data_IF_615820568143
#
_entry.id   IF_615820568143
#
_cell.length_a   1.000
_cell.length_b   1.000
_cell.length_c   1.000
_cell.angle_alpha   90.00
_cell.angle_beta   90.00
_cell.angle_gamma   90.00
#
_symmetry.space_group_name_H-M   'P 1'
#
loop_
_entity.id
_entity.type
_entity.pdbx_description
1 polymer ?
#
# COMPACT_ATOMS: atom_id res chain seq x y z
N UNK A 1 13.37 -3.28 -24.08
CA UNK A 1 14.10 -2.18 -24.52
C UNK A 1 15.17 -1.60 -23.26
N UNK A 2 14.58 -1.57 -22.48
CA UNK A 2 14.99 -1.62 -21.04
C UNK A 2 15.51 -2.85 -20.24
N UNK A 3 16.38 -4.31 -21.05
CA UNK A 3 17.01 -5.57 -20.30
C UNK A 3 18.28 -5.58 -20.83
N UNK A 4 18.63 -4.52 -21.88
CA UNK A 4 20.41 -5.02 -22.20
C UNK A 4 20.87 -3.52 -22.63
N UNK A 5 22.09 -3.27 -21.84
CA UNK A 5 22.45 -1.75 -21.97
C UNK A 5 22.53 -1.28 -23.74
N UNK A 6 22.70 -2.30 -24.43
CA UNK A 6 22.84 -2.13 -25.65
C UNK A 6 21.66 -1.65 -26.61
N UNK A 7 20.37 -1.83 -25.88
CA UNK A 7 19.12 -0.99 -26.47
C UNK A 7 18.24 -0.52 -25.86
N UNK A 8 19.16 0.29 -24.38
CA UNK A 8 18.55 1.17 -23.89
C UNK A 8 18.89 2.49 -24.27
N UNK A 9 17.68 3.13 -23.92
CA UNK A 9 17.79 4.63 -24.97
C UNK A 9 17.09 5.60 -23.34
N UNK A 10 18.09 6.60 -23.45
CA UNK A 10 17.01 7.13 -22.54
C UNK A 10 17.95 9.12 -22.88
N UNK A 11 16.96 10.15 -22.41
CA UNK A 11 17.72 11.28 -22.40
C UNK A 11 18.39 11.70 -20.70
N UNK A 12 18.21 11.22 -19.54
CA UNK A 12 18.47 11.78 -18.79
C UNK A 12 19.93 11.68 -18.84
N UNK A 13 20.43 12.16 -17.49
CA UNK A 13 22.19 12.35 -16.81
C UNK A 13 22.72 11.34 -17.04
N UNK A 14 22.36 10.15 -16.98
CA UNK A 14 23.09 9.07 -17.00
C UNK A 14 22.67 7.63 -18.16
N UNK A 15 23.39 7.04 -18.51
CA UNK A 15 22.79 6.47 -19.33
C UNK A 15 23.72 4.48 -18.75
N UNK A 16 23.02 3.31 -19.29
CA UNK A 16 23.66 2.15 -18.41
C UNK A 16 24.40 1.86 -19.85
N UNK A 17 25.40 1.42 -18.76
CA UNK A 17 26.74 1.02 -19.39
C UNK A 17 26.96 -0.65 -19.38
N UNK A 18 26.77 -0.90 -18.15
CA UNK A 18 26.71 -2.62 -17.96
C UNK A 18 25.38 -2.94 -17.15
N UNK A 19 24.55 -4.25 -17.35
CA UNK A 19 23.81 -4.78 -16.27
C UNK A 19 24.41 -6.21 -16.00
N UNK A 20 25.03 -6.64 -14.94
CA UNK A 20 25.10 -8.00 -14.48
C UNK A 20 24.20 -8.11 -13.06
N UNK A 21 23.40 -9.31 -13.91
CA UNK A 21 22.09 -9.59 -13.31
C UNK A 21 22.30 -10.30 -12.09
N UNK A 22 21.35 -9.89 -11.18
CA UNK A 22 21.74 -10.46 -9.66
C UNK A 22 22.99 -9.92 -9.09
N UNK A 23 23.57 -8.99 -9.72
CA UNK A 23 25.17 -8.25 -9.37
C UNK A 23 24.75 -6.60 -9.21
N UNK A 24 25.30 -5.75 -10.09
CA UNK A 24 25.09 -4.77 -10.26
C UNK A 24 24.55 -4.35 -11.72
N UNK A 25 24.27 -3.04 -11.43
CA UNK A 25 23.81 -1.90 -12.39
C UNK A 25 24.90 -0.85 -12.60
N UNK A 26 25.47 -0.83 -13.77
CA UNK A 26 26.89 0.26 -13.64
C UNK A 26 25.94 1.76 -14.96
N UNK A 27 25.78 2.65 -14.06
CA UNK A 27 25.16 3.66 -15.31
C UNK A 27 26.64 4.83 -14.82
N UNK A 28 26.69 5.53 -16.03
CA UNK A 28 27.92 6.36 -16.59
C UNK A 28 27.35 7.73 -16.99
N UNK A 29 27.90 8.94 -17.18
CA UNK A 29 27.26 10.00 -17.34
C UNK A 29 26.83 10.17 -19.11
N UNK A 30 26.04 10.88 -18.88
CA UNK A 30 25.54 10.91 -20.76
C UNK A 30 26.01 12.03 -21.13
N UNK A 31 26.83 11.83 -22.14
CA UNK A 31 27.68 13.67 -22.89
C UNK A 31 26.64 13.78 -23.33
N UNK A 32 25.42 13.12 -23.62
CA UNK A 32 24.10 13.98 -24.48
C UNK A 32 23.72 14.83 -23.57
N UNK A 33 23.08 15.12 -22.52
CA UNK A 33 22.28 15.07 -21.45
C UNK A 33 22.70 16.69 -21.56
N UNK A 34 21.12 17.47 -21.92
CA UNK A 34 21.52 19.13 -22.06
C UNK A 34 22.17 19.77 -20.83
N UNK A 35 22.31 19.19 -19.73
CA UNK A 35 23.01 19.83 -18.59
C UNK A 35 24.08 19.07 -18.36
N UNK A 36 25.13 18.23 -19.34
CA UNK A 36 25.91 17.46 -18.81
C UNK A 36 27.20 17.95 -17.96
N UNK A 37 27.79 19.08 -18.12
CA UNK A 37 28.49 20.06 -18.02
C UNK A 37 28.36 20.12 -16.14
N UNK A 38 27.31 19.87 -16.17
CA UNK A 38 27.25 20.43 -14.29
C UNK A 38 26.74 18.61 -13.30
N UNK A 39 27.31 17.25 -14.56
CA UNK A 39 26.96 16.48 -13.83
C UNK A 39 28.55 15.76 -13.42
N UNK A 40 29.13 16.08 -12.12
CA UNK A 40 29.83 15.95 -11.21
C UNK A 40 30.42 14.27 -11.18
N UNK A 41 29.45 13.79 -11.02
CA UNK A 41 29.54 11.69 -10.94
C UNK A 41 29.68 11.38 -12.07
N UNK A 42 31.05 10.68 -12.61
CA UNK A 42 31.32 10.21 -13.72
C UNK A 42 30.58 8.41 -13.88
N UNK A 43 30.15 7.74 -12.44
CA UNK A 43 29.64 6.65 -12.70
C UNK A 43 28.86 6.11 -10.91
N UNK A 44 27.85 5.79 -11.74
CA UNK A 44 26.83 4.93 -10.31
C UNK A 44 26.84 4.22 -10.56
N UNK A 45 27.08 3.07 -9.26
CA UNK A 45 26.96 1.38 -9.44
C UNK A 45 25.44 1.17 -8.26
N UNK A 46 24.53 0.42 -8.54
CA UNK A 46 23.36 -0.29 -7.90
C UNK A 46 24.04 -1.22 -7.89
N UNK A 47 24.39 -1.69 -6.55
CA UNK A 47 24.47 -3.46 -6.43
C UNK A 47 22.90 -4.02 -6.11
N UNK A 48 22.57 -4.87 -6.21
CA UNK A 48 21.39 -5.40 -6.12
C UNK A 48 21.38 -6.46 -5.21
N UNK A 49 20.78 -6.35 -3.99
CA UNK A 49 20.85 -7.13 -2.87
C UNK A 49 19.75 -7.00 -2.33
N UNK A 50 19.29 -8.47 -1.61
CA UNK A 50 17.70 -8.07 -0.77
C UNK A 50 18.23 -8.92 0.51
N UNK A 51 19.38 -8.31 0.95
CA UNK A 51 19.84 -8.63 2.42
C UNK A 51 20.40 -7.06 3.16
N UNK A 52 19.20 -6.70 3.90
CA UNK A 52 19.63 -5.94 4.35
C UNK A 52 20.79 -5.30 5.45
N UNK A 53 21.15 -6.97 6.08
CA UNK A 53 22.62 -6.93 6.69
C UNK A 53 24.06 -6.97 5.78
N UNK A 54 23.86 -7.36 4.85
CA UNK A 54 24.51 -6.96 3.67
C UNK A 54 24.54 -6.09 3.70
N UNK A 55 23.68 -5.26 3.14
CA UNK A 55 24.00 -3.48 2.87
C UNK A 55 24.35 -2.80 3.69
N UNK A 56 23.87 -3.31 5.13
CA UNK A 56 24.80 -2.58 6.24
C UNK A 56 26.06 -2.66 6.48
N UNK A 57 26.19 -4.03 6.65
CA UNK A 57 28.01 -4.19 6.55
C UNK A 57 28.63 -3.82 5.65
N UNK A 58 28.29 -3.82 4.10
CA UNK A 58 29.32 -2.81 3.33
C UNK A 58 28.86 -1.26 3.28
N UNK A 59 27.66 -0.91 4.24
CA UNK A 59 27.91 1.06 4.29
C UNK A 59 28.65 1.08 5.43
N UNK A 60 28.79 0.42 6.52
CA UNK A 60 29.63 0.20 7.51
C UNK A 60 31.38 0.61 7.74
N UNK A 61 31.62 -0.23 6.39
CA UNK A 61 32.90 -0.59 6.27
C UNK A 61 33.42 0.46 4.83
N UNK A 62 32.47 1.39 4.56
CA UNK A 62 32.67 2.59 3.66
C UNK A 62 32.96 1.97 2.05
N UNK A 63 32.39 0.73 1.79
CA UNK A 63 32.04 -0.06 0.57
C UNK A 63 31.16 0.72 -0.86
N UNK A 64 30.01 1.42 -0.36
CA UNK A 64 28.54 1.82 -0.51
C UNK A 64 28.17 3.34 0.50
N UNK A 65 28.05 4.00 -0.12
CA UNK A 65 28.06 5.84 0.02
C UNK A 65 26.38 5.45 0.47
N UNK A 66 25.68 4.87 -0.08
CA UNK A 66 24.09 4.66 -0.22
C UNK A 66 23.57 3.28 -0.09
N UNK A 67 22.59 2.87 1.43
CA UNK A 67 22.11 1.66 1.51
C UNK A 67 20.47 2.70 1.38
N UNK A 68 19.69 1.78 0.57
CA UNK A 68 17.90 1.75 0.39
C UNK A 68 17.21 1.29 1.62
N UNK A 69 17.92 0.43 2.31
CA UNK A 69 17.36 -0.66 3.32
C UNK A 69 18.16 -0.74 4.37
N UNK A 70 17.76 -1.24 5.91
CA UNK A 70 18.32 -1.31 6.89
C UNK A 70 17.67 -2.69 7.68
N UNK A 71 18.29 -3.56 7.92
CA UNK A 71 18.04 -4.51 9.03
C UNK A 71 16.75 -3.23 9.81
N UNK A 72 15.70 -3.96 10.24
CA UNK A 72 14.64 -3.46 11.27
C UNK A 72 14.48 -3.60 12.42
N UNK A 73 15.42 -4.54 13.07
CA UNK A 73 15.82 -4.41 14.60
C UNK A 73 17.59 -3.48 14.99
N UNK A 74 18.00 -3.45 13.36
CA UNK A 74 19.02 -2.10 14.21
C UNK A 74 18.65 -0.51 13.90
N UNK A 75 17.65 -0.31 13.32
CA UNK A 75 16.83 1.10 13.32
C UNK A 75 16.99 1.91 14.23
N UNK A 76 16.73 1.40 15.42
CA UNK A 76 17.13 2.25 17.12
C UNK A 76 18.04 2.32 17.62
N UNK A 77 19.69 1.40 16.79
CA UNK A 77 20.25 1.56 17.30
C UNK A 77 21.56 2.58 15.97
N UNK A 78 20.98 2.19 14.96
CA UNK A 78 21.65 3.56 13.76
C UNK A 78 20.97 4.47 13.79
N UNK A 79 19.98 4.54 14.49
CA UNK A 79 19.64 6.43 14.73
C UNK A 79 20.37 6.96 15.77
N UNK A 80 20.78 6.11 16.73
CA UNK A 80 21.38 6.91 17.66
C UNK A 80 22.81 6.71 17.31
N UNK A 81 24.15 5.75 16.52
CA UNK A 81 25.38 6.02 16.42
C UNK A 81 25.54 6.68 14.92
N UNK A 82 24.56 7.13 14.71
CA UNK A 82 24.54 7.27 12.60
C UNK A 82 23.62 8.67 12.64
N UNK A 83 23.37 9.55 13.80
CA UNK A 83 21.95 10.20 13.37
C UNK A 83 22.38 11.34 12.39
N UNK A 84 23.67 11.66 11.74
CA UNK A 84 23.66 12.72 11.05
C UNK A 84 23.67 11.88 8.75
N UNK A 85 23.62 10.39 9.53
CA UNK A 85 23.60 9.83 8.04
C UNK A 85 22.56 8.67 7.90
N UNK A 86 21.49 8.31 8.82
CA UNK A 86 20.32 7.42 9.23
C UNK A 86 19.23 8.77 8.54
N UNK A 87 18.41 8.66 7.69
CA UNK A 87 17.43 9.33 7.32
C UNK A 87 16.14 8.69 7.36
N UNK A 88 15.46 9.60 7.85
CA UNK A 88 14.12 9.39 7.70
C UNK A 88 13.20 10.62 6.58
N UNK A 89 12.58 10.31 5.62
CA UNK A 89 11.93 11.21 4.81
C UNK A 89 10.53 10.76 4.61
N UNK A 90 9.52 11.71 4.35
CA UNK A 90 7.64 11.17 4.59
C UNK A 90 8.16 10.45 2.96
N UNK A 91 7.14 10.00 2.63
CA UNK A 91 6.97 9.36 1.49
C UNK A 91 5.44 8.76 1.23
N UNK A 92 4.62 9.81 0.14
CA UNK A 92 3.41 9.59 -0.26
C UNK A 92 2.99 8.24 -0.83
N UNK A 93 2.35 7.38 0.18
CA UNK A 93 2.44 5.85 -0.44
C UNK A 93 1.63 5.35 1.09
N UNK A 94 0.66 4.10 1.02
CA UNK A 94 -0.04 3.31 2.06
C UNK A 94 0.19 2.06 1.75
N UNK A 95 1.03 1.52 2.78
CA UNK A 95 1.05 -0.36 3.08
C UNK A 95 -0.47 -0.40 3.66
N UNK A 96 -0.28 -1.54 2.65
CA UNK A 96 -1.82 -2.25 3.39
C UNK A 96 -1.92 -3.96 2.95
N UNK A 97 -3.23 -4.35 3.05
CA UNK A 97 -3.11 -5.84 2.84
C UNK A 97 -5.26 -5.72 2.21
N UNK A 98 -4.69 -6.70 0.84
CA UNK A 98 -5.76 -6.31 0.10
C UNK A 98 -6.64 -7.63 -0.20
N UNK A 99 -8.19 -8.29 -0.18
CA UNK A 99 -8.35 -9.43 -0.45
C UNK A 99 -8.85 -9.47 -1.89
N UNK A 100 -8.42 -10.63 -2.24
CA UNK A 100 -9.54 -11.43 -3.18
C UNK A 100 -10.94 -11.38 -3.25
N UNK A 101 -11.79 -10.27 -4.05
CA UNK A 101 -13.17 -10.16 -3.58
C UNK A 101 -14.21 -11.64 -4.14
N UNK A 102 -13.24 -12.13 -4.37
CA UNK A 102 -14.37 -13.51 -4.88
C UNK A 102 -13.63 -14.61 -3.59
N UNK A 103 -12.58 -14.48 -2.67
CA UNK A 103 -12.78 -15.33 -1.43
C UNK A 103 -14.20 -15.75 -0.86
N UNK A 104 -14.33 -17.18 -0.45
CA UNK A 104 -15.84 -16.91 -0.09
C UNK A 104 -15.23 -17.32 1.50
N UNK A 105 -15.52 -16.24 2.04
CA UNK A 105 -15.22 -16.32 3.75
C UNK A 105 -16.57 -16.91 4.69
N UNK A 106 -17.85 -17.15 4.08
CA UNK A 106 -19.17 -17.58 4.84
C UNK A 106 -18.55 -18.30 5.33
N UNK A 107 -18.95 -18.77 6.26
CA UNK A 107 -19.07 -20.42 7.01
C UNK A 107 -20.03 -21.06 6.11
N UNK A 108 -20.07 -22.52 6.07
CA UNK A 108 -20.01 -23.29 5.04
C UNK A 108 -21.60 -23.59 5.34
N UNK A 109 -21.75 -23.40 7.02
CA UNK A 109 -23.44 -23.21 7.15
C UNK A 109 -24.31 -22.11 6.80
N UNK A 110 -23.42 -21.32 6.10
CA UNK A 110 -24.56 -19.61 5.52
C UNK A 110 -25.56 -20.08 4.51
N UNK A 111 -26.60 -19.74 4.45
CA UNK A 111 -27.81 -19.13 3.56
C UNK A 111 -27.83 -18.17 2.45
N UNK A 112 -27.25 -17.28 3.28
CA UNK A 112 -26.81 -16.16 2.55
C UNK A 112 -26.19 -15.81 1.23
N UNK A 113 -26.87 -15.45 0.37
CA UNK A 113 -26.78 -15.60 -1.46
C UNK A 113 -27.14 -14.05 -2.32
N UNK A 114 -26.20 -13.99 -2.53
CA UNK A 114 -26.32 -12.90 -3.83
C UNK A 114 -26.15 -11.38 -2.96
N UNK A 115 -26.85 -10.15 -3.55
CA UNK A 115 -26.73 -9.27 -2.41
C UNK A 115 -26.40 -8.98 -1.21
N UNK A 116 -27.01 -10.08 0.07
CA UNK A 116 -27.38 -10.39 1.11
C UNK A 116 -25.84 -11.12 1.65
N UNK A 117 -25.08 -11.73 0.78
CA UNK A 117 -24.15 -12.48 0.77
C UNK A 117 -22.57 -12.01 0.58
N UNK A 118 -22.74 -11.01 -0.29
CA UNK A 118 -21.29 -10.00 -0.58
C UNK A 118 -21.97 -8.52 0.35
N UNK A 119 -23.08 -8.19 0.90
CA UNK A 119 -22.81 -7.58 2.19
C UNK A 119 -22.33 -7.68 3.23
N UNK A 120 -22.50 -9.28 4.15
CA UNK A 120 -22.05 -10.02 4.55
C UNK A 120 -20.79 -9.66 4.32
N UNK A 121 -19.90 -10.29 2.83
CA UNK A 121 -18.86 -10.49 3.19
C UNK A 121 -17.77 -9.04 3.13
N UNK A 122 -18.35 -8.06 3.00
CA UNK A 122 -17.86 -6.62 3.22
C UNK A 122 -17.77 -6.24 4.49
N UNK A 123 -19.03 -6.50 5.66
CA UNK A 123 -18.10 -6.08 6.73
C UNK A 123 -17.69 -6.93 7.63
N UNK A 124 -17.63 -8.46 7.14
CA UNK A 124 -16.26 -9.44 7.41
C UNK A 124 -15.29 -9.17 7.27
N UNK A 125 -15.17 -8.48 5.98
CA UNK A 125 -13.33 -8.12 5.60
C UNK A 125 -13.57 -6.53 6.44
N UNK A 126 -13.92 -5.68 6.83
CA UNK A 126 -14.05 -4.51 7.41
C UNK A 126 -13.56 -4.72 9.08
N UNK A 127 -14.41 -5.62 9.40
CA UNK A 127 -14.48 -6.24 11.36
C UNK A 127 -12.96 -6.80 11.28
N UNK A 128 -12.23 -7.89 9.89
CA UNK A 128 -11.42 -7.92 10.02
C UNK A 128 -10.21 -7.43 10.32
N UNK A 129 -10.92 -5.71 9.73
CA UNK A 129 -9.43 -5.06 9.89
C UNK A 129 -9.03 -4.06 10.98
N UNK A 130 -10.00 -4.42 12.05
CA UNK A 130 -10.49 -3.47 12.85
C UNK A 130 -9.26 -4.51 13.90
N UNK A 131 -9.30 -5.76 13.57
CA UNK A 131 -7.90 -6.66 14.57
C UNK A 131 -7.03 -6.26 14.35
N UNK A 132 -6.79 -6.08 13.68
CA UNK A 132 -5.11 -4.71 13.14
C UNK A 132 -4.40 -3.99 14.38
N UNK A 133 -3.80 -4.01 15.01
CA UNK A 133 -3.29 -3.01 15.67
C UNK A 133 -2.09 -1.90 14.98
N UNK A 134 -2.43 -0.89 14.28
CA UNK A 134 -1.97 0.01 13.63
C UNK A 134 -0.37 0.22 14.09
N UNK A 135 -0.92 0.72 15.15
CA UNK A 135 0.67 1.42 16.54
C UNK A 135 1.16 0.50 16.97
N UNK A 136 0.88 -0.61 16.97
CA UNK A 136 2.20 -1.97 17.07
C UNK A 136 2.72 -2.19 15.95
N UNK A 137 2.06 -2.22 14.66
CA UNK A 137 2.92 -2.60 13.61
C UNK A 137 3.64 -1.38 13.20
N UNK A 138 3.34 0.04 13.27
CA UNK A 138 4.51 0.87 13.21
C UNK A 138 5.81 1.12 14.24
N UNK A 139 5.07 0.96 15.48
CA UNK A 139 6.09 1.23 16.84
C UNK A 139 7.25 -0.09 17.21
N UNK A 140 6.87 -1.14 16.38
CA UNK A 140 7.04 -2.62 16.96
C UNK A 140 8.04 -3.10 16.14
N UNK A 141 7.07 -3.18 14.74
CA UNK A 141 7.19 -3.83 13.90
C UNK A 141 8.40 -3.11 12.42
N UNK A 142 7.87 -1.54 12.21
CA UNK A 142 8.41 -0.82 11.19
C UNK A 142 9.20 -0.32 11.79
N UNK A 143 9.43 0.57 13.03
CA UNK A 143 10.46 1.68 14.10
C UNK A 143 11.06 2.83 13.19
N UNK A 144 10.39 3.15 11.75
CA UNK A 144 11.25 4.06 10.70
C UNK A 144 10.31 4.95 10.74
N UNK A 145 9.46 5.21 11.85
CA UNK A 145 8.73 6.66 11.55
C UNK A 145 7.25 6.75 10.80
N UNK A 146 6.98 5.46 10.59
CA UNK A 146 5.72 5.09 9.69
C UNK A 146 4.79 5.94 10.44
N UNK A 147 3.57 6.37 9.77
CA UNK A 147 2.20 6.72 10.64
C UNK A 147 1.06 5.83 10.00
N UNK A 148 0.35 5.30 11.57
CA UNK A 148 -0.80 4.41 10.88
C UNK A 148 -1.96 4.80 9.80
N UNK A 149 -2.01 4.32 9.28
CA UNK A 149 -2.59 4.52 8.48
C UNK A 149 -5.04 4.45 8.39
N UNK A 150 -5.41 5.79 8.27
CA UNK A 150 -7.17 5.69 8.74
C UNK A 150 -7.35 5.40 7.73
N UNK A 151 -7.27 5.53 5.96
CA UNK A 151 -7.10 5.69 4.67
C UNK A 151 -6.66 5.09 4.03
N UNK A 152 -6.90 4.81 2.95
CA UNK A 152 -6.13 4.15 1.57
C UNK A 152 -5.17 5.25 0.54
N UNK A 153 -5.99 6.16 0.68
CA UNK A 153 -5.17 7.57 0.14
C UNK A 153 -4.24 7.83 1.15
N UNK A 154 -3.13 8.42 0.62
CA UNK A 154 -1.78 8.04 1.67
C UNK A 154 -2.03 9.80 1.49
N UNK A 155 -1.42 10.36 3.45
CA UNK A 155 -1.06 11.45 4.20
C UNK A 155 0.07 11.73 3.06
N UNK A 156 0.01 13.46 2.67
CA UNK A 156 0.75 13.78 1.99
C UNK A 156 -0.34 14.39 0.71
N UNK A 157 -0.89 13.63 0.42
CA UNK A 157 -2.37 14.14 -0.64
C UNK A 157 -3.12 16.02 0.02
N UNK A 158 -3.23 16.62 -0.83
CA UNK A 158 -4.15 17.66 -0.30
C UNK A 158 -5.46 17.85 -0.99
N UNK A 159 -6.47 18.01 -0.21
CA UNK A 159 -7.76 19.07 -1.53
C UNK A 159 -7.07 20.23 -1.94
N UNK A 160 -8.23 20.80 -3.06
CA UNK A 160 -7.81 21.71 -3.48
C UNK A 160 -7.65 23.42 -2.52
N UNK A 161 -7.86 23.40 -1.14
CA UNK A 161 -8.11 24.60 -0.34
C UNK A 161 -7.06 23.77 0.57
N UNK A 162 -5.79 23.11 0.32
CA UNK A 162 -4.82 22.57 1.32
C UNK A 162 -4.57 21.70 2.33
N UNK A 163 -6.15 21.35 3.26
CA UNK A 163 -6.18 20.51 4.20
C UNK A 163 -5.98 19.02 3.51
N UNK A 164 -5.45 18.05 4.36
CA UNK A 164 -4.82 16.59 3.65
C UNK A 164 -6.24 16.20 3.70
N UNK A 165 -6.04 15.61 2.28
CA UNK A 165 -7.41 14.35 2.04
C UNK A 165 -7.70 13.49 2.87
N UNK A 166 -6.81 12.60 3.64
CA UNK A 166 -7.41 11.51 4.30
C UNK A 166 -8.05 11.72 5.47
N UNK A 167 -8.09 12.95 6.03
CA UNK A 167 -8.32 14.20 6.79
C UNK A 167 -10.07 14.41 6.80
N UNK A 168 -10.10 14.88 5.67
CA UNK A 168 -11.72 15.28 5.46
C UNK A 168 -12.48 15.09 4.36
N UNK A 169 -12.43 13.43 4.70
CA UNK A 169 -13.03 13.06 3.00
C UNK A 169 -14.88 13.01 3.04
N UNK A 170 -15.12 14.55 3.61
CA UNK A 170 -16.72 14.84 3.06
C UNK A 170 -17.21 14.57 3.91
N UNK A 171 -16.97 13.77 5.27
CA UNK A 171 -17.90 13.49 6.48
C UNK A 171 -18.09 14.41 7.59
N UNK A 172 -18.51 13.83 8.83
CA UNK A 172 -18.62 15.12 9.96
C UNK A 172 -17.52 15.21 10.44
N UNK A 173 -17.85 16.58 11.11
CA UNK A 173 -15.84 16.94 12.15
C UNK A 173 -15.70 16.10 13.16
N UNK A 174 -16.26 14.94 13.43
CA UNK A 174 -15.68 13.69 13.86
C UNK A 174 -15.44 12.17 13.36
N UNK A 175 -15.28 12.79 12.00
CA UNK A 175 -14.59 11.99 10.95
C UNK A 175 -13.10 11.42 11.86
N UNK A 176 -13.07 10.17 11.90
CA UNK A 176 -11.76 9.71 12.34
C UNK A 176 -10.84 9.03 11.42
N UNK A 177 -11.18 8.59 9.89
CA UNK A 177 -10.88 7.50 8.95
C UNK A 177 -11.60 6.37 8.97
N UNK A 178 -11.55 5.35 8.11
CA UNK A 178 -12.28 4.60 8.02
C UNK A 178 -12.05 3.50 9.14
N UNK A 179 -10.85 4.02 9.52
CA UNK A 179 -10.39 3.13 10.65
C UNK A 179 -9.90 3.81 11.69
N UNK A 180 -10.51 3.94 12.87
CA UNK A 180 -9.94 4.85 13.90
C UNK A 180 -8.54 4.23 14.45
N UNK A 181 -7.49 4.92 13.98
CA UNK A 181 -5.91 4.42 14.67
C UNK A 181 -5.34 5.81 15.38
N UNK A 182 -6.39 6.06 16.35
CA UNK A 182 -5.59 6.67 17.80
C UNK A 182 -5.22 5.57 18.40
N UNK A 183 -4.38 5.95 19.76
CA UNK A 183 -3.70 4.87 20.69
C UNK A 183 -4.39 4.53 21.13
N UNK A 184 -5.71 5.13 21.85
CA UNK A 184 -6.24 4.37 22.76
C UNK A 184 -7.48 3.53 21.90
N UNK A 185 -7.74 3.52 20.64
CA UNK A 185 -8.77 2.76 19.87
C UNK A 185 -8.95 1.06 19.58
N UNK A 186 -7.44 0.68 19.75
CA UNK A 186 -7.55 -0.81 19.34
C UNK A 186 -8.22 -1.32 20.31
N UNK A 187 -8.68 -1.53 21.47
CA UNK A 187 -9.18 -1.87 22.27
C UNK A 187 -10.92 -2.45 22.16
N UNK A 188 -11.48 -0.97 21.42
CA UNK A 188 -12.85 -0.87 21.18
C UNK A 188 -12.99 -1.60 19.60
N UNK A 189 -11.71 -1.07 18.97
CA UNK A 189 -11.86 -1.90 17.29
C UNK A 189 -11.66 -3.25 17.58
N UNK A 190 -11.04 -3.81 18.43
CA UNK A 190 -11.32 -5.18 18.41
C UNK A 190 -12.38 -5.49 19.08
N UNK A 191 -13.41 -5.08 20.02
CA UNK A 191 -14.56 -5.22 20.78
C UNK A 191 -15.61 -5.33 19.41
N UNK A 192 -15.60 -4.44 18.96
CA UNK A 192 -16.43 -4.08 17.24
C UNK A 192 -16.73 -5.16 16.25
N UNK A 193 -15.00 -5.34 16.20
CA UNK A 193 -14.74 -6.69 15.72
C UNK A 193 -15.59 -8.02 15.94
N UNK A 194 -15.49 -8.73 16.75
CA UNK A 194 -15.63 -9.52 17.48
C UNK A 194 -17.06 -9.28 17.25
N UNK A 195 -17.69 -8.52 17.86
CA UNK A 195 -19.27 -8.61 17.72
C UNK A 195 -19.70 -8.44 16.67
N UNK A 196 -19.36 -7.80 15.50
CA UNK A 196 -19.56 -7.97 14.00
C UNK A 196 -19.38 -9.44 13.43
N UNK A 197 -17.87 -9.76 13.96
CA UNK A 197 -18.12 -11.39 13.29
C UNK A 197 -19.28 -12.17 13.38
N UNK A 198 -19.23 -11.97 15.56
CA UNK A 198 -20.50 -12.79 15.97
C UNK A 198 -21.97 -12.78 15.47
N UNK A 199 -22.22 -11.67 14.25
CA UNK A 199 -23.31 -11.91 13.37
C UNK A 199 -23.30 -12.90 12.67
N UNK A 200 -22.21 -13.56 11.62
CA UNK A 200 -21.97 -14.67 10.87
C UNK A 200 -21.39 -16.01 11.19
N UNK A 201 -20.80 -15.66 12.43
CA UNK A 201 -19.63 -17.00 12.93
C UNK A 201 -19.93 -17.77 14.12
N UNK A 202 -19.65 -18.96 14.69
CA UNK A 202 -19.99 -19.80 15.53
C UNK A 202 -19.06 -19.33 16.67
N UNK A 203 -19.24 -18.75 17.54
CA UNK A 203 -18.63 -18.01 18.64
C UNK A 203 -19.00 -18.83 20.18
N UNK A 204 -18.09 -19.36 20.33
CA UNK A 204 -17.35 -20.16 21.90
C UNK A 204 -17.20 -19.11 22.60
N UNK A 205 -18.29 -18.61 23.91
CA UNK A 205 -17.93 -18.12 25.21
C UNK A 205 -17.12 -17.90 25.94
N UNK A 206 -16.89 -19.65 25.74
CA UNK A 206 -15.61 -20.07 26.89
C UNK A 206 -14.51 -19.56 26.82
N UNK A 207 -14.14 -19.78 25.77
CA UNK A 207 -12.63 -19.73 24.99
C UNK A 207 -12.47 -18.43 24.01
N UNK A 208 -13.42 -17.33 23.88
CA UNK A 208 -13.39 -16.52 23.22
C UNK A 208 -12.97 -16.53 21.47
N UNK A 209 -13.12 -17.74 21.12
CA UNK A 209 -12.78 -18.11 19.15
C UNK A 209 -13.86 -18.41 18.81
N UNK A 210 -14.06 -17.84 17.26
CA UNK A 210 -14.86 -18.25 16.62
C UNK A 210 -14.11 -20.33 16.29
N UNK A 211 -15.18 -20.61 15.83
CA UNK A 211 -15.16 -22.28 15.12
C UNK A 211 -15.29 -22.30 13.85
N UNK A 212 -16.25 -21.76 12.80
CA UNK A 212 -16.39 -22.11 12.10
C UNK A 212 -16.03 -21.30 10.88
N UNK A 213 -15.15 -20.32 11.45
CA UNK A 213 -14.54 -19.23 9.88
C UNK A 213 -13.28 -20.14 8.82
N UNK A 214 -13.20 -20.20 8.23
CA UNK A 214 -12.55 -20.64 7.04
C UNK A 214 -11.25 -20.57 6.99
N UNK A 215 -10.04 -21.45 6.78
CA UNK A 215 -8.89 -20.91 6.47
C UNK A 215 -8.78 -20.18 5.77
N UNK A 216 -7.59 -19.18 6.17
CA UNK A 216 -7.33 -18.09 4.73
C UNK A 216 -5.69 -18.45 4.54
N UNK A 217 -5.49 -17.75 3.21
CA UNK A 217 -3.93 -17.81 3.41
C UNK A 217 -3.57 -16.61 2.82
N UNK A 218 -2.15 -15.69 3.44
CA UNK A 218 -1.68 -14.71 3.42
C UNK A 218 -0.59 -14.90 2.00
N UNK A 219 -0.74 -14.32 1.44
CA UNK A 219 0.16 -13.84 0.80
C UNK A 219 1.16 -12.94 0.43
N UNK A 220 2.73 -13.17 0.51
CA UNK A 220 3.40 -12.06 0.56
C UNK A 220 4.63 -11.88 0.05
N UNK A 221 5.48 -11.49 -0.69
CA UNK A 221 7.00 -11.56 -0.89
C UNK A 221 7.70 -10.82 -0.31
N UNK A 222 9.21 -12.06 -0.27
CA UNK A 222 10.12 -12.19 0.25
C UNK A 222 10.92 -11.18 0.89
N UNK A 223 10.85 -10.71 2.52
CA UNK A 223 11.57 -9.36 3.41
C UNK A 223 11.32 -9.67 4.71
N UNK A 224 12.01 -9.77 5.70
CA UNK A 224 12.08 -10.09 6.61
C UNK A 224 10.87 -8.79 7.19
N UNK A 225 10.69 -7.73 6.96
CA UNK A 225 9.56 -6.89 7.45
C UNK A 225 8.05 -7.38 6.98
N UNK A 226 7.74 -7.56 5.58
CA UNK A 226 6.86 -8.05 4.92
C UNK A 226 6.55 -9.89 5.83
N UNK A 227 7.45 -10.59 6.37
CA UNK A 227 7.21 -11.41 7.34
C UNK A 227 6.79 -11.28 8.35
N UNK A 228 7.29 -10.54 9.38
CA UNK A 228 7.75 -10.03 10.54
C UNK A 228 5.61 -9.47 10.86
N UNK A 229 5.29 -8.57 9.99
CA UNK A 229 3.79 -8.13 9.41
C UNK A 229 2.97 -9.03 9.50
N UNK A 230 3.41 -10.11 8.92
CA UNK A 230 2.39 -11.47 8.41
C UNK A 230 2.02 -11.86 9.67
N UNK A 231 3.17 -12.49 10.21
CA UNK A 231 3.45 -13.17 11.38
C UNK A 231 2.49 -12.43 12.70
N UNK A 232 1.99 -11.04 12.79
CA UNK A 232 1.84 -10.47 13.72
C UNK A 232 0.15 -10.51 13.64
N UNK A 233 0.15 -10.26 12.26
CA UNK A 233 -1.33 -10.61 11.13
C UNK A 233 -2.32 -12.01 11.49
N UNK A 234 -0.97 -12.84 11.49
CA UNK A 234 -1.24 -14.42 11.93
C UNK A 234 -1.89 -14.24 13.07
N UNK A 235 -1.02 -13.96 14.00
CA UNK A 235 -1.38 -13.78 15.71
C UNK A 235 -2.41 -13.50 15.95
N UNK A 236 -2.77 -11.99 15.47
CA UNK A 236 -3.85 -11.48 15.89
C UNK A 236 -5.44 -12.34 15.45
N UNK A 237 -5.39 -12.71 14.41
CA UNK A 237 -6.50 -13.95 13.85
C UNK A 237 -6.35 -14.89 14.48
N UNK A 238 -5.63 -15.19 15.06
CA UNK A 238 -5.55 -16.70 16.01
C UNK A 238 -6.20 -16.31 17.36
N UNK A 239 -5.61 -15.00 17.94
CA UNK A 239 -6.14 -14.39 19.18
C UNK A 239 -7.70 -14.70 19.09
N UNK A 240 -8.36 -14.51 17.76
CA UNK A 240 -10.39 -14.71 17.73
C UNK A 240 -10.27 -16.29 17.23
N UNK A 241 -9.59 -16.83 16.79
CA UNK A 241 -10.04 -18.70 16.83
C UNK A 241 -9.65 -18.73 15.05
N UNK A 242 -9.11 -17.68 13.85
CA UNK A 242 -9.84 -17.81 13.00
C UNK A 242 -7.92 -18.19 12.57
N UNK A 243 -7.95 -18.63 11.61
CA UNK A 243 -6.65 -19.78 11.22
C UNK A 243 -6.06 -19.28 9.70
N UNK A 244 -5.11 -18.30 9.52
CA UNK A 244 -4.32 -18.18 8.74
C UNK A 244 -2.98 -18.53 8.42
N UNK A 245 -3.07 -18.90 7.02
CA UNK A 245 -1.31 -19.39 6.97
C UNK A 245 -0.69 -18.88 6.20
N UNK A 246 0.46 -18.54 6.22
CA UNK A 246 1.59 -17.40 5.68
C UNK A 246 2.25 -18.21 4.20
N UNK A 247 1.86 -17.48 3.42
CA UNK A 247 2.36 -18.15 1.68
C UNK A 247 3.58 -16.83 1.95
N UNK A 248 5.16 -17.19 1.38
CA UNK A 248 6.14 -16.54 0.82
C UNK A 248 6.57 -17.01 -0.60
N UNK A 249 6.93 -15.70 -1.22
CA UNK A 249 6.74 -16.32 -2.66
C UNK A 249 8.04 -14.72 -2.88
N UNK A 250 8.94 -15.61 -4.27
CA UNK A 250 9.69 -14.42 -4.51
C UNK A 250 9.15 -13.37 -5.62
N UNK A 251 9.75 -12.08 -5.68
CA UNK A 251 8.97 -11.13 -5.90
C UNK A 251 8.39 -11.32 -7.25
N UNK A 252 8.96 -11.85 -8.68
CA UNK A 252 8.27 -12.18 -9.78
C UNK A 252 6.92 -12.89 -9.71
N UNK A 253 7.28 -13.86 -9.04
CA UNK A 253 6.04 -15.01 -8.85
C UNK A 253 5.03 -14.36 -7.94
N UNK A 254 5.02 -13.88 -6.71
CA UNK A 254 4.12 -13.46 -6.46
C UNK A 254 3.27 -12.19 -7.08
N UNK A 255 3.94 -11.41 -7.38
CA UNK A 255 3.82 -10.69 -8.50
C UNK A 255 2.80 -11.04 -9.38
N UNK A 256 2.47 -12.49 -10.25
CA UNK A 256 2.07 -13.07 -10.93
C UNK A 256 0.42 -13.87 -10.17
N UNK A 257 1.14 -14.27 -9.04
CA UNK A 257 0.20 -14.85 -8.25
C UNK A 257 -0.70 -13.94 -7.76
N UNK A 258 -0.34 -12.97 -7.60
CA UNK A 258 -1.32 -11.68 -7.06
C UNK A 258 -2.25 -11.25 -7.99
N UNK A 259 -1.84 -10.43 -9.22
CA UNK A 259 -2.70 -10.63 -10.38
C UNK A 259 -3.56 -11.57 -10.62
N UNK A 260 -3.35 -12.73 -10.60
CA UNK A 260 -4.15 -14.21 -10.99
C UNK A 260 -5.26 -14.00 -10.29
N UNK A 261 -5.10 -13.31 -8.75
CA UNK A 261 -6.59 -13.38 -7.55
C UNK A 261 -6.39 -15.42 -7.16
N UNK A 262 -4.88 -15.44 -6.80
CA UNK A 262 -4.72 -17.07 -6.40
C UNK A 262 -4.32 -16.46 -4.74
N UNK A 263 -5.03 -15.72 -4.01
CA UNK A 263 -4.82 -15.51 -2.68
C UNK A 263 -6.34 -15.31 -2.04
N UNK A 264 -6.07 -15.66 -0.37
CA UNK A 264 -7.12 -15.32 0.11
C UNK A 264 -7.28 -13.66 0.50
N UNK A 265 -5.69 -13.20 1.47
CA UNK A 265 -5.25 -11.72 1.53
C UNK A 265 -4.01 -11.75 0.94
N UNK A 266 -3.39 -11.00 0.38
CA UNK A 266 -2.16 -10.48 -0.19
C UNK A 266 -1.77 -9.13 0.83
N UNK A 267 -0.35 -8.81 0.86
CA UNK A 267 0.25 -8.07 1.15
C UNK A 267 0.11 -6.77 -0.41
N UNK A 268 -0.08 -6.00 -0.30
CA UNK A 268 0.18 -4.88 -0.71
C UNK A 268 0.72 -3.54 -0.59
N UNK A 269 1.17 -2.38 -1.19
CA UNK A 269 1.84 -1.70 -1.08
C UNK A 269 1.53 -0.18 -2.62
N UNK A 270 0.51 0.57 -2.07
CA UNK A 270 1.57 1.85 -3.64
C UNK A 270 1.97 3.27 -2.95
N UNK A 271 2.79 3.55 -4.01
CA UNK A 271 3.27 4.64 -3.75
C UNK A 271 2.58 5.83 -5.25
N UNK A 272 2.82 6.99 -4.58
CA UNK A 272 1.96 7.88 -5.64
C UNK A 272 3.02 7.98 -6.86
N UNK A 273 2.56 7.66 -7.54
CA UNK A 273 3.35 8.32 -9.45
C UNK A 273 3.05 9.66 -9.38
N UNK A 274 2.29 10.46 -9.11
CA UNK A 274 2.29 11.90 -8.78
C UNK A 274 1.35 12.36 -7.84
N UNK A 275 1.50 13.65 -7.67
CA UNK A 275 1.10 14.84 -6.77
C UNK A 275 -0.55 15.01 -7.14
N UNK A 276 -1.71 13.65 -6.95
CA UNK A 276 -3.14 13.62 -7.32
C UNK A 276 -4.10 12.77 -6.73
N UNK A 277 -4.70 12.56 -5.92
CA UNK A 277 -5.05 11.68 -5.03
C UNK A 277 -5.82 10.33 -6.04
N UNK A 278 -6.33 10.59 -7.39
CA UNK A 278 -6.56 9.79 -8.02
C UNK A 278 -5.52 8.74 -9.18
N UNK A 279 -4.24 9.09 -8.01
CA UNK A 279 -3.33 7.70 -8.36
C UNK A 279 -3.69 6.83 -7.44
N UNK A 280 -4.25 6.83 -6.73
CA UNK A 280 -4.79 5.98 -5.50
C UNK A 280 -6.26 5.06 -6.21
N UNK A 281 -6.38 5.55 -6.83
CA UNK A 281 -8.34 5.76 -6.83
C UNK A 281 -8.52 4.78 -8.39
N UNK A 282 -7.59 5.32 -9.24
CA UNK A 282 -8.08 4.68 -10.40
C UNK A 282 -7.33 3.62 -11.12
N UNK A 283 -7.04 2.85 -9.79
CA UNK A 283 -6.35 1.63 -9.99
C UNK A 283 -7.19 0.48 -10.47
N UNK A 284 -8.12 0.37 -9.49
CA UNK A 284 -9.23 -0.32 -9.13
C UNK A 284 -10.34 -0.54 -10.02
N UNK A 285 -10.41 0.41 -11.17
CA UNK A 285 -11.62 0.02 -12.51
C UNK A 285 -11.13 -1.05 -12.97
N UNK A 286 -12.16 -1.64 -13.32
CA UNK A 286 -12.28 -3.10 -13.70
C UNK A 286 -10.70 -3.67 -14.83
N UNK A 287 -10.64 -3.18 -15.51
CA UNK A 287 -9.61 -3.27 -16.63
C UNK A 287 -8.30 -2.76 -16.55
N UNK A 288 -8.32 -2.34 -15.41
CA UNK A 288 -6.82 -1.81 -14.56
C UNK A 288 -5.91 -3.05 -14.27
N UNK A 289 -4.42 -3.09 -15.37
CA UNK A 289 -3.69 -4.08 -14.98
C UNK A 289 -3.19 -4.10 -12.98
N UNK A 290 -3.51 -3.23 -12.35
CA UNK A 290 -3.07 -2.62 -10.80
C UNK A 290 -4.52 -3.31 -9.80
N UNK A 291 -5.88 -3.73 -10.44
CA UNK A 291 -6.66 -3.94 -9.76
C UNK A 291 -6.40 -5.56 -9.26
N UNK A 292 -5.57 -5.90 -8.42
CA UNK A 292 -5.06 -6.94 -7.85
C UNK A 292 -5.88 -7.79 -6.59
N UNK A 293 -7.27 -6.68 -6.76
CA UNK A 293 -8.28 -7.39 -5.61
C UNK A 293 -9.70 -7.84 -6.70
N UNK A 294 -9.45 -7.79 -8.10
CA UNK A 294 -10.39 -8.94 -8.36
C UNK A 294 -11.44 -7.92 -9.22
N UNK A 295 -11.56 -6.63 -8.39
CA UNK A 295 -12.97 -5.88 -8.73
C UNK A 295 -13.07 -6.49 -10.39
N UNK A 296 -14.68 -6.72 -10.58
CA UNK A 296 -15.47 -6.66 -11.80
C UNK A 296 -14.76 -7.89 -12.88
N UNK A 297 -13.76 -8.69 -12.49
CA UNK A 297 -12.88 -9.55 -13.07
C UNK A 297 -14.14 -11.13 -13.08
N UNK A 298 -14.55 -11.58 -12.09
CA UNK A 298 -15.39 -12.83 -11.97
C UNK A 298 -16.47 -12.41 -10.80
N UNK A 299 -17.25 -13.55 -11.78
CA UNK A 299 -19.16 -13.65 -10.73
C UNK A 299 -19.25 -13.21 -9.99
N UNK A 300 -19.00 -13.26 -8.72
CA UNK A 300 -18.94 -13.19 -7.41
C UNK A 300 -19.00 -11.47 -7.11
N UNK A 301 -18.88 -10.68 -7.85
CA UNK A 301 -18.96 -9.59 -7.64
C UNK A 301 -20.00 -8.78 -8.48
N UNK A 302 -21.34 -9.76 -9.38
CA UNK A 302 -21.98 -9.21 -9.49
C UNK A 302 -23.75 -8.98 -8.64
N UNK A 303 -22.98 -8.79 -7.25
CA UNK A 303 -24.18 -8.47 -6.74
C UNK A 303 -24.37 -6.81 -6.98
N UNK A 304 -25.95 -6.76 -7.11
CA UNK A 304 -26.38 -5.24 -7.86
C UNK A 304 -26.38 -4.33 -6.58
N UNK A 305 -25.99 -4.33 -5.47
CA UNK A 305 -26.60 -3.30 -4.26
C UNK A 305 -25.76 -2.01 -3.75
N UNK A 306 -24.90 -1.41 -4.94
CA UNK A 306 -24.46 -0.45 -5.25
C UNK A 306 -25.03 1.10 -6.22
N UNK A 307 -25.45 1.64 -5.16
CA UNK A 307 -26.39 3.15 -6.01
C UNK A 307 -25.15 4.09 -6.25
N UNK A 308 -25.40 4.84 -7.19
CA UNK A 308 -23.99 6.28 -7.63
C UNK A 308 -25.53 7.23 -7.90
N UNK A 309 -25.84 8.46 -7.44
CA UNK A 309 -26.15 9.58 -8.45
C UNK A 309 -25.29 10.82 -8.45
N UNK A 310 -24.96 11.52 -9.01
CA UNK A 310 -24.10 12.42 -9.44
C UNK A 310 -24.52 14.01 -10.28
N UNK A 311 -25.67 13.70 -9.74
CA UNK A 311 -26.95 15.06 -10.30
C UNK A 311 -26.52 15.97 -9.52
N UNK A 312 -26.15 15.86 -8.42
CA UNK A 312 -26.24 16.88 -7.80
C UNK A 312 -25.30 17.83 -7.64
N UNK A 313 -23.58 17.28 -8.64
CA UNK A 313 -22.68 17.44 -9.29
C UNK A 313 -22.23 18.07 -10.70
N UNK A 314 -23.98 17.91 -11.40
CA UNK A 314 -24.19 18.31 -12.70
C UNK A 314 -23.96 17.32 -13.91
N UNK A 315 -23.78 16.01 -13.48
CA UNK A 315 -23.49 14.58 -14.30
C UNK A 315 -24.82 14.01 -14.41
N UNK A 316 -24.94 13.72 -15.80
CA UNK A 316 -26.49 13.03 -15.72
C UNK A 316 -26.20 11.56 -15.28
N UNK A 317 -25.40 10.98 -14.54
CA UNK A 317 -24.90 9.89 -13.94
C UNK A 317 -25.08 9.31 -12.68
N UNK A 318 -26.06 8.16 -13.30
CA UNK A 318 -26.93 7.58 -12.30
C UNK A 318 -26.51 5.81 -12.69
N UNK A 319 -26.79 5.72 -11.37
CA UNK A 319 -26.42 3.63 -11.45
C UNK A 319 -27.59 3.22 -10.20
N UNK A 320 -28.59 2.81 -10.33
CA UNK A 320 -29.25 1.91 -9.53
C UNK A 320 -29.09 0.54 -9.57
N UNK A 321 -28.80 0.20 -8.31
CA UNK A 321 -28.73 -1.25 -8.31
C UNK A 321 -27.92 -1.76 -9.11
N UNK A 322 -26.69 -1.26 -9.05
CA UNK A 322 -25.49 -1.67 -9.76
C UNK A 322 -24.37 -2.93 -8.99
N UNK A 323 -23.75 -3.52 -10.29
CA UNK A 323 -22.64 -4.21 -9.29
C UNK A 323 -21.48 -2.83 -8.79
N UNK A 324 -20.54 -3.34 -7.81
CA UNK A 324 -19.88 -2.34 -7.61
C UNK A 324 -18.80 -2.28 -8.44
N UNK A 325 -18.52 -2.56 -9.72
CA UNK A 325 -17.44 -2.28 -10.67
C UNK A 325 -18.45 -1.43 -12.07
N UNK A 326 -19.22 -1.74 -12.62
CA UNK A 326 -20.58 -0.96 -12.85
C UNK A 326 -20.46 0.51 -12.34
N UNK A 327 -20.33 0.74 -10.94
CA UNK A 327 -20.61 1.87 -10.05
C UNK A 327 -19.48 2.23 -9.91
N UNK A 328 -18.25 2.05 -10.01
CA UNK A 328 -17.08 2.53 -9.45
C UNK A 328 -16.37 3.06 -11.06
N UNK A 329 -16.57 2.15 -12.25
CA UNK A 329 -15.95 2.57 -13.45
C UNK A 329 -16.36 4.25 -14.00
N UNK A 330 -18.05 3.60 -13.69
CA UNK A 330 -18.15 5.53 -14.28
C UNK A 330 -17.88 6.66 -13.64
N UNK A 331 -18.12 6.24 -11.64
CA UNK A 331 -17.32 7.30 -11.38
C UNK A 331 -15.93 7.96 -11.22
N UNK A 332 -15.43 6.97 -11.88
CA UNK A 332 -13.61 7.48 -12.00
C UNK A 332 -13.74 7.99 -13.30
N UNK A 333 -14.56 7.34 -14.67
CA UNK A 333 -14.48 8.44 -15.53
C UNK A 333 -15.31 9.66 -15.43
N UNK A 334 -16.14 9.94 -14.61
CA UNK A 334 -16.30 11.05 -14.39
C UNK A 334 -15.69 12.20 -13.43
N UNK A 335 -14.58 11.65 -12.74
CA UNK A 335 -13.89 12.34 -12.08
C UNK A 335 -12.55 12.79 -12.92
N UNK A 336 -12.12 11.60 -14.25
CA UNK A 336 -11.11 11.93 -15.43
C UNK A 336 -11.91 13.31 -16.15
N UNK A 337 -13.31 13.34 -16.17
CA UNK A 337 -13.18 14.14 -17.15
C UNK A 337 -13.56 15.51 -16.55
N UNK A 338 -13.89 15.36 -15.19
CA UNK A 338 -13.90 16.56 -14.40
C UNK A 338 -13.15 17.83 -14.44
N UNK A 339 -13.23 18.62 -15.00
CA UNK A 339 -12.40 20.40 -14.48
C UNK A 339 -12.32 21.36 -14.03
N UNK A 340 -13.63 20.90 -12.86
CA UNK A 340 -13.98 22.08 -11.72
C UNK A 340 -13.35 20.94 -10.64
N UNK A 341 -12.28 21.89 -9.67
CA UNK A 341 -11.46 21.12 -9.16
C UNK A 341 -12.01 20.75 -7.74
N UNK A 342 -12.93 21.45 -7.29
CA UNK A 342 -13.68 21.26 -5.82
C UNK A 342 -14.63 19.86 -6.08
N UNK A 343 -15.57 19.98 -7.32
CA UNK A 343 -16.46 18.95 -7.63
C UNK A 343 -15.50 17.57 -7.95
N UNK A 344 -14.57 17.89 -8.69
CA UNK A 344 -13.73 16.24 -9.01
C UNK A 344 -13.09 15.90 -7.36
N UNK A 345 -12.69 16.58 -6.39
CA UNK A 345 -12.26 16.16 -5.16
C UNK A 345 -13.48 16.01 -4.36
N UNK A 346 -14.37 16.32 -4.56
CA UNK A 346 -15.85 15.36 -3.50
C UNK A 346 -16.09 14.54 -4.59
N UNK A 347 -16.00 14.34 -5.56
CA UNK A 347 -16.38 12.71 -6.13
C UNK A 347 -15.22 11.74 -5.97
N UNK A 348 -13.50 12.33 -5.73
CA UNK A 348 -12.94 11.39 -5.20
C UNK A 348 -13.05 10.74 -3.97
N UNK A 349 -13.52 11.59 -2.84
CA UNK A 349 -13.74 11.26 -1.60
C UNK A 349 -15.01 10.28 -1.70
N UNK A 350 -15.96 10.30 -2.72
CA UNK A 350 -16.79 9.18 -2.70
C UNK A 350 -16.22 8.32 -3.47
N UNK A 351 -15.31 8.27 -4.33
CA UNK A 351 -14.43 7.06 -4.78
C UNK A 351 -13.55 6.06 -3.64
N UNK A 352 -13.11 7.02 -2.56
CA UNK A 352 -12.32 6.27 -2.11
C UNK A 352 -13.71 6.06 -0.81
N UNK A 353 -14.80 6.24 -0.34
CA UNK A 353 -15.96 5.64 0.77
C UNK A 353 -16.15 4.19 -0.34
N UNK A 354 -16.94 4.52 -1.61
CA UNK A 354 -17.18 3.25 -1.85
C UNK A 354 -15.95 1.98 -2.11
N UNK A 355 -14.69 2.39 -2.25
CA UNK A 355 -13.38 1.72 -2.22
C UNK A 355 -13.94 0.75 -0.73
N UNK A 356 -13.38 1.55 -0.01
CA UNK A 356 -13.24 1.54 1.86
C UNK A 356 -14.61 0.65 1.96
N UNK A 357 -16.14 0.56 1.53
CA UNK A 357 -17.13 0.27 2.00
C UNK A 357 -17.01 -1.19 0.83
N UNK A 358 -16.15 -1.90 0.44
CA UNK A 358 -15.65 -2.97 0.51
C UNK A 358 -15.26 -4.06 1.56
N UNK A 359 -14.89 -3.30 2.30
CA UNK A 359 -13.74 -3.88 2.67
C UNK A 359 -11.96 -5.05 2.93
N UNK A 360 -12.22 -4.58 1.36
CA UNK A 360 -11.50 -5.61 0.55
C UNK A 360 -9.92 -4.66 0.78
N UNK A 361 -9.96 -3.83 0.73
CA UNK A 361 -8.82 -2.95 0.96
C UNK A 361 -8.19 -2.18 2.50
N UNK A 362 -7.73 -3.08 3.11
CA UNK A 362 -7.29 -2.67 4.46
C UNK A 362 -5.96 -2.10 4.75
N UNK A 363 -5.91 -0.51 4.98
CA UNK A 363 -4.78 0.49 5.18
C UNK A 363 -4.09 -0.40 6.49
N UNK A 364 -2.61 -0.22 6.78
CA UNK A 364 -1.67 -0.35 7.55
C UNK A 364 -1.22 0.72 8.15
N UNK A 365 -0.39 1.74 7.38
CA UNK A 365 0.37 2.20 7.40
C UNK A 365 0.70 3.59 6.55
N UNK A 366 0.97 4.87 6.15
CA UNK A 366 1.46 5.62 5.66
C UNK A 366 3.50 5.84 5.17
N UNK A 367 3.76 5.08 4.35
CA UNK A 367 5.06 4.94 4.08
C UNK A 367 6.19 6.03 4.73
N UNK A 368 7.13 5.94 5.64
CA UNK A 368 8.18 6.77 5.04
C UNK A 368 9.54 5.84 4.20
N UNK A 369 10.11 6.93 3.98
CA UNK A 369 11.77 6.09 3.18
C UNK A 369 13.03 6.64 4.09
N UNK A 370 13.40 5.43 4.12
CA UNK A 370 14.21 4.90 5.22
C UNK A 370 15.69 4.93 4.17
N UNK A 371 16.42 5.34 4.60
CA UNK A 371 17.74 5.17 3.54
C UNK A 371 18.93 5.40 4.95
N UNK A 372 20.65 4.42 4.84
CA UNK A 372 21.19 5.84 4.89
C UNK A 372 22.17 6.22 3.82
N UNK A 373 22.90 7.61 4.78
CA UNK A 373 23.75 8.50 3.36
C UNK A 373 24.86 8.78 3.66
N UNK A 374 26.36 8.46 3.22
CA UNK A 374 27.37 8.36 4.08
C UNK A 374 27.60 10.26 3.93
N UNK A 375 28.46 11.05 4.73
CA UNK A 375 28.07 11.90 5.60
C UNK A 375 29.18 12.94 3.80
N UNK A 376 29.70 12.14 3.16
CA UNK A 376 30.91 13.02 2.14
C UNK A 376 30.01 12.47 1.04
N UNK A 377 28.82 12.41 0.71
CA UNK A 377 28.09 12.36 -0.24
C UNK A 377 27.21 13.94 0.28
N UNK A 378 27.24 14.78 -0.78
CA UNK A 378 26.30 16.12 -1.00
C UNK A 378 25.96 16.46 -2.12
N UNK A 379 24.60 17.40 -2.20
CA UNK A 379 24.04 17.54 -3.12
C UNK A 379 22.95 15.93 -3.81
N UNK A 380 22.64 15.50 -2.74
CA UNK A 380 21.68 14.16 -2.98
C UNK A 380 20.16 14.76 -2.47
N UNK A 381 19.18 14.28 -2.91
CA UNK A 381 18.15 14.57 -2.37
C UNK A 381 17.03 13.12 -2.66
N UNK A 382 16.02 13.13 -1.78
CA UNK A 382 14.79 11.93 -2.32
C UNK A 382 13.50 13.43 -2.24
N UNK A 383 12.50 12.55 -3.21
CA UNK A 383 11.52 13.72 -2.65
C UNK A 383 10.14 12.38 -2.35
N UNK A 384 9.24 13.09 -2.02
CA UNK A 384 8.13 12.10 -1.39
C UNK A 384 7.36 11.43 -1.88
N UNK A 385 7.93 11.45 -3.50
CA UNK A 385 7.49 10.16 -4.49
C UNK A 385 8.41 8.84 -4.26
N UNK A 386 9.16 9.15 -3.77
CA UNK A 386 10.35 7.68 -3.73
C UNK A 386 11.59 7.82 -4.80
N UNK A 387 11.05 9.13 -5.64
CA UNK A 387 12.48 9.44 -6.42
C UNK A 387 14.07 9.78 -5.96
N UNK A 388 14.59 9.14 -6.10
CA UNK A 388 16.15 9.53 -5.45
C UNK A 388 17.18 10.02 -6.51
N UNK A 389 17.81 11.64 -6.73
CA UNK A 389 17.99 12.16 -7.50
C UNK A 389 19.60 12.19 -7.07
N UNK A 390 20.46 12.02 -8.46
CA UNK A 390 21.92 11.98 -8.25
C UNK A 390 22.77 12.94 -9.17
N UNK A 391 22.18 13.70 -9.58
CA UNK A 391 22.71 14.42 -10.70
C UNK A 391 23.42 15.12 -10.24
N UNK A 392 23.23 15.37 -9.22
CA UNK A 392 23.89 17.19 -8.44
C UNK A 392 24.58 16.33 -7.14
N UNK A 393 24.97 14.98 -6.90
CA UNK A 393 25.62 14.50 -6.06
C UNK A 393 27.01 15.25 -6.12
N UNK A 394 28.23 15.33 -5.02
CA UNK A 394 29.78 15.35 -4.86
C UNK A 394 30.14 14.31 -3.95
N UNK A 395 30.95 13.91 -4.42
CA UNK A 395 32.08 13.23 -2.70
C UNK A 395 33.05 14.20 -2.40
N UNK A 396 32.84 14.60 -1.24
CA UNK A 396 34.27 15.98 -0.46
C UNK A 396 34.57 15.51 0.80
#
# INVERSE_FOLDING_TARGET
>A
WATDPSTYVCNGPYTMESWEHNSVITLVKNPNFYDADEITMETINFYLSDDANNMLSNFKNGDWELIDDVPTNEIASLKAEYPDEFVVAGQIGTYYVCWNINEDILPASSTLTGAEAEQAKAEIRNAIGLLFDRNYIVEEIGQAGQVPASSFVAMGMTNPDGTQFYETAGHSDDYVGYYDVSADAYESNFESAVETLKKYYTYDESTGMFTDFPTLTYLYNTSEAHKAIGEYLQSAMAAVGITMNLENQEWATFLNTRKAGDYSIARNGWLADYNDPICFLDMWVTNSGNNDVQFGKVDAADAKIYSLDLTSYGYDTKVENGTWAETYDVLISDIKSCTDPETRYALMHEAEDLLMSTGCIVPLYYYTDIYMLDSNVHGFFSNPLGYKYFMYCTIG
#
